data_IF_274238735343
#
_entry.id   IF_274238735343
#
_cell.length_a   1.000
_cell.length_b   1.000
_cell.length_c   1.000
_cell.angle_alpha   90.00
_cell.angle_beta   90.00
_cell.angle_gamma   90.00
#
_symmetry.space_group_name_H-M   'P 1'
#
loop_
_entity.id
_entity.type
_entity.pdbx_description
1 polymer ?
#
# COMPACT_ATOMS: atom_id res chain seq x y z
N UNK A 1 11.44 -9.27 4.35
CA UNK A 1 10.95 -8.18 5.37
C UNK A 1 9.04 -7.98 4.95
N UNK A 2 8.34 -7.94 5.65
CA UNK A 2 7.14 -8.09 5.61
C UNK A 2 5.91 -6.35 6.40
N UNK A 3 5.32 -6.56 6.03
CA UNK A 3 4.34 -5.64 6.35
C UNK A 3 2.93 -6.15 6.46
N UNK A 4 2.10 -6.02 7.57
CA UNK A 4 1.12 -6.26 8.15
C UNK A 4 -0.52 -5.76 7.06
N UNK A 5 -0.93 -6.22 6.57
CA UNK A 5 -1.91 -5.78 5.48
C UNK A 5 -3.58 -6.48 5.93
N UNK A 6 -4.48 -5.85 6.28
CA UNK A 6 -6.37 -6.40 6.65
C UNK A 6 -6.39 -7.10 5.43
N UNK A 7 -5.90 -6.98 4.19
CA UNK A 7 -6.74 -7.48 3.16
C UNK A 7 -6.00 -9.08 2.98
N UNK A 8 -4.49 -8.80 2.77
CA UNK A 8 -3.70 -10.04 2.44
C UNK A 8 -2.56 -10.94 3.23
N UNK A 9 -3.50 -9.90 4.88
CA UNK A 9 -2.35 -10.87 6.06
C UNK A 9 -0.76 -10.17 6.19
N UNK A 10 0.45 -11.12 5.47
CA UNK A 10 1.71 -11.05 5.64
C UNK A 10 2.13 -10.31 4.15
N UNK A 11 2.24 -8.91 3.26
CA UNK A 11 2.64 -8.56 2.31
C UNK A 11 4.52 -8.86 2.83
N UNK A 12 4.81 -9.63 2.01
CA UNK A 12 6.68 -9.93 1.81
C UNK A 12 6.99 -8.65 0.68
N UNK A 13 8.36 -8.30 0.97
CA UNK A 13 8.99 -7.28 0.20
C UNK A 13 10.47 -7.65 0.32
N UNK A 14 11.23 -7.46 -0.84
CA UNK A 14 12.76 -7.32 -1.07
C UNK A 14 13.33 -6.27 -0.86
N UNK A 15 14.85 -6.68 -0.52
CA UNK A 15 15.79 -5.19 -0.35
C UNK A 15 15.04 -3.92 -1.76
N UNK A 16 15.35 -4.44 -2.82
CA UNK A 16 14.89 -3.55 -3.77
C UNK A 16 13.49 -2.66 -3.59
N UNK A 17 12.55 -3.39 -3.16
CA UNK A 17 11.22 -2.94 -2.75
C UNK A 17 11.54 -1.84 -1.60
N UNK A 18 11.99 -2.32 -0.51
CA UNK A 18 11.95 -1.65 0.44
C UNK A 18 12.75 -0.22 0.28
N UNK A 19 13.95 -0.11 -0.41
CA UNK A 19 14.18 0.97 -0.84
C UNK A 19 13.40 2.13 -1.03
N UNK A 20 12.43 1.51 -2.63
CA UNK A 20 11.41 2.57 -2.85
C UNK A 20 10.74 2.76 -1.84
N UNK A 21 9.80 2.07 -0.95
CA UNK A 21 9.17 1.87 0.45
C UNK A 21 9.30 2.71 1.27
N UNK A 22 10.70 3.16 1.68
CA UNK A 22 11.33 3.97 2.31
C UNK A 22 11.91 5.17 2.09
N UNK A 23 11.49 5.40 0.43
CA UNK A 23 11.41 6.58 0.34
C UNK A 23 10.67 7.86 0.07
N UNK A 24 11.44 9.10 0.40
CA UNK A 24 10.22 10.18 0.64
C UNK A 24 9.46 9.97 -0.13
N UNK A 25 9.28 10.04 -1.55
CA UNK A 25 8.44 9.92 -2.59
C UNK A 25 7.37 9.09 -2.69
N UNK A 26 7.60 7.85 -1.84
CA UNK A 26 6.64 6.33 -1.40
C UNK A 26 6.02 7.16 -0.11
N UNK A 27 6.16 7.22 1.03
CA UNK A 27 6.33 7.20 1.96
C UNK A 27 5.08 8.99 2.25
N UNK A 28 5.19 9.79 0.98
CA UNK A 28 4.48 10.83 1.00
C UNK A 28 3.02 10.36 1.18
N UNK A 29 3.13 9.07 0.18
CA UNK A 29 1.16 8.30 -0.25
C UNK A 29 0.68 8.60 1.37
N UNK A 30 1.23 8.17 2.52
CA UNK A 30 0.27 8.06 3.34
C UNK A 30 -0.41 9.27 3.96
N UNK A 31 -0.42 10.27 3.60
CA UNK A 31 -1.06 11.88 3.67
C UNK A 31 -2.44 12.27 2.40
N UNK A 32 -2.10 10.39 1.50
CA UNK A 32 -3.20 10.72 0.26
C UNK A 32 -4.38 10.01 1.03
N UNK A 33 -5.35 10.47 1.09
CA UNK A 33 -6.89 9.67 0.96
C UNK A 33 -6.68 8.64 0.31
N UNK A 34 -7.19 6.90 -0.54
CA UNK A 34 -7.16 6.71 -1.70
C UNK A 34 -9.03 7.40 -2.08
N UNK A 35 -9.84 7.85 -1.53
CA UNK A 35 -11.19 8.01 -1.85
C UNK A 35 -11.04 9.31 -2.02
N UNK A 36 -10.21 10.29 -1.15
CA UNK A 36 -10.10 11.74 -1.23
C UNK A 36 -11.68 12.19 -0.10
N UNK A 37 -12.58 12.89 -0.67
CA UNK A 37 -13.45 13.61 0.07
C UNK A 37 -14.40 12.85 0.89
N UNK A 38 -14.80 11.19 -0.28
CA UNK A 38 -15.34 10.31 0.39
C UNK A 38 -15.20 9.62 1.72
N UNK A 39 -13.98 10.12 2.28
CA UNK A 39 -13.74 9.79 3.45
C UNK A 39 -14.37 10.48 4.22
N UNK A 40 -15.19 11.67 3.89
CA UNK A 40 -15.71 12.71 4.80
C UNK A 40 -17.46 12.28 5.29
N UNK A 41 -17.52 11.17 4.03
CA UNK A 41 -19.37 10.74 3.85
C UNK A 41 -19.27 9.52 4.36
N UNK A 42 -18.31 8.85 4.24
CA UNK A 42 -18.15 6.92 4.82
C UNK A 42 -16.74 7.36 5.97
N UNK A 43 -16.80 7.14 7.25
CA UNK A 43 -15.99 7.45 7.73
C UNK A 43 -14.86 6.07 8.17
N UNK A 44 -14.84 5.19 7.55
CA UNK A 44 -14.27 3.98 7.49
C UNK A 44 -13.19 3.62 6.20
N UNK A 45 -13.59 4.72 5.65
CA UNK A 45 -12.87 5.05 4.09
C UNK A 45 -11.37 5.95 4.65
N UNK A 46 -10.95 5.44 5.19
CA UNK A 46 -9.49 6.56 6.48
C UNK A 46 -8.19 5.72 5.01
N UNK A 47 -8.37 4.61 4.39
CA UNK A 47 -7.33 4.11 3.57
C UNK A 47 -6.83 5.03 3.10
N UNK A 48 -5.38 5.15 2.63
CA UNK A 48 -4.66 5.65 1.93
C UNK A 48 -3.89 5.37 0.76
N UNK A 49 -3.05 6.09 -0.56
CA UNK A 49 -2.27 5.49 -1.26
C UNK A 49 -1.37 4.60 -1.01
N UNK A 50 -1.19 4.74 0.15
CA UNK A 50 0.35 3.57 0.77
C UNK A 50 0.34 2.47 0.60
N UNK A 51 -1.06 1.93 1.43
CA UNK A 51 -1.38 0.55 1.56
C UNK A 51 -2.38 0.01 0.31
N UNK A 52 -2.72 1.01 -0.24
CA UNK A 52 -3.21 0.39 -1.77
C UNK A 52 -2.28 0.43 -2.57
N UNK A 53 -1.20 0.78 -2.85
CA UNK A 53 0.48 0.41 -3.82
C UNK A 53 1.12 -0.77 -3.08
N UNK A 54 1.12 -0.78 -2.04
CA UNK A 54 1.41 -2.22 -1.21
C UNK A 54 0.83 -3.68 -1.86
N UNK A 55 -0.43 -2.92 -2.04
CA UNK A 55 -1.43 -4.42 -1.87
C UNK A 55 -1.60 -4.46 -3.57
N UNK A 56 -1.18 -3.16 -4.85
CA UNK A 56 -1.04 -3.22 -6.09
C UNK A 56 0.70 -4.08 -6.44
N UNK A 57 1.75 -3.51 -5.87
CA UNK A 57 2.77 -4.31 -6.04
C UNK A 57 2.64 -6.05 -5.30
N UNK A 58 2.19 -6.55 -4.24
CA UNK A 58 1.97 -7.97 -3.99
C UNK A 58 1.37 -8.27 -5.01
N UNK A 59 -0.12 -8.14 -5.30
CA UNK A 59 -0.88 -8.84 -6.79
C UNK A 59 0.04 -9.13 -7.88
N UNK A 60 0.63 -7.43 -8.11
CA UNK A 60 1.61 -7.77 -9.50
C UNK A 60 2.49 -8.70 -9.64
N UNK A 61 3.41 -9.25 -8.22
CA UNK A 61 4.14 -10.40 -7.92
C UNK A 61 3.58 -11.76 -8.33
N UNK A 62 3.07 -12.07 -7.08
CA UNK A 62 1.70 -12.65 -8.01
C UNK A 62 1.46 -13.49 -8.86
N UNK A 63 0.95 -12.48 -9.71
CA UNK A 63 0.59 -12.51 -11.03
C UNK A 63 2.08 -12.68 -11.96
N UNK A 64 3.09 -12.37 -12.30
CA UNK A 64 3.92 -12.30 -12.78
C UNK A 64 4.66 -13.36 -12.32
N UNK A 65 4.46 -14.50 -11.25
CA UNK A 65 5.53 -15.97 -10.80
C UNK A 65 4.27 -16.80 -11.40
N UNK A 66 2.74 -16.49 -11.55
CA UNK A 66 1.95 -17.17 -11.92
C UNK A 66 2.26 -18.00 -13.52
#
# INVERSE_FOLDING_TARGET
MEVRDPLYGLIEYDNTEEKIINSRIFQRLRNIKQLALASYVYPAAHHTRFEHSLGVMHLSGKVATS
#
